data_IF_329682717564
#
_entry.id   IF_329682717564
#
_cell.length_a   1.000
_cell.length_b   1.000
_cell.length_c   1.000
_cell.angle_alpha   90.00
_cell.angle_beta   90.00
_cell.angle_gamma   90.00
#
_symmetry.space_group_name_H-M   'P 1'
#
loop_
_entity.id
_entity.type
_entity.pdbx_description
1 polymer ?
#
# COMPACT_ATOMS: atom_id res chain seq x y z
N UNK A 1 21.56 15.82 -10.30
CA UNK A 1 21.12 15.20 -9.05
C UNK A 1 21.31 15.84 -7.86
N UNK A 2 21.14 15.65 -6.56
CA UNK A 2 21.01 16.61 -6.04
C UNK A 2 22.59 17.29 -5.87
N UNK A 3 23.73 16.23 -5.72
CA UNK A 3 25.04 16.78 -5.32
C UNK A 3 25.81 17.61 -6.16
N UNK A 4 25.45 17.34 -7.93
CA UNK A 4 25.45 18.26 -9.16
C UNK A 4 24.98 19.52 -8.80
N UNK A 5 24.04 19.91 -8.47
CA UNK A 5 23.10 20.82 -8.20
C UNK A 5 23.89 21.73 -7.15
N UNK A 6 23.89 21.10 -5.73
CA UNK A 6 25.07 21.60 -4.86
C UNK A 6 26.06 22.13 -5.06
N UNK A 7 26.93 21.08 -6.37
CA UNK A 7 28.50 21.86 -6.36
C UNK A 7 28.11 23.35 -7.52
N UNK A 8 27.19 23.33 -8.44
CA UNK A 8 26.66 23.93 -9.44
C UNK A 8 26.08 25.76 -8.72
N UNK A 9 25.48 25.35 -7.71
CA UNK A 9 25.13 26.38 -6.59
C UNK A 9 25.74 26.76 -5.49
N UNK A 10 26.84 26.23 -5.38
CA UNK A 10 27.90 26.24 -4.29
C UNK A 10 27.12 26.37 -2.96
N UNK A 11 26.19 25.23 -2.65
CA UNK A 11 25.57 25.02 -1.45
C UNK A 11 25.44 24.26 -0.19
N UNK A 12 25.96 24.39 0.72
CA UNK A 12 25.77 23.33 1.82
C UNK A 12 24.82 22.15 1.59
N UNK A 13 24.76 20.59 1.83
CA UNK A 13 23.68 20.33 2.14
C UNK A 13 24.17 19.41 3.64
N UNK A 14 22.97 19.76 4.19
CA UNK A 14 23.10 18.75 5.15
C UNK A 14 22.04 17.10 5.54
N UNK A 15 22.79 15.99 5.29
CA UNK A 15 21.96 14.93 5.59
C UNK A 15 21.54 14.44 6.66
N UNK A 16 20.63 13.84 7.18
CA UNK A 16 19.82 13.55 8.77
C UNK A 16 19.89 12.17 8.03
N UNK A 17 20.53 11.26 9.21
CA UNK A 17 20.67 9.71 9.18
C UNK A 17 19.55 9.30 10.43
N UNK A 18 18.40 9.13 10.07
CA UNK A 18 17.57 8.28 11.16
C UNK A 18 17.76 6.92 11.63
N UNK A 19 18.86 6.00 11.54
CA UNK A 19 19.72 5.24 11.54
C UNK A 19 18.06 3.73 11.19
N UNK A 20 17.69 4.42 10.76
CA UNK A 20 17.11 2.94 9.72
C UNK A 20 18.09 2.21 8.66
N UNK A 21 17.22 0.79 8.10
CA UNK A 21 18.24 0.42 7.66
C UNK A 21 18.67 0.76 6.18
N UNK A 22 20.16 0.94 6.05
CA UNK A 22 20.35 0.88 4.75
C UNK A 22 20.08 0.41 3.46
N UNK A 23 19.66 1.57 2.25
CA UNK A 23 19.51 0.46 1.20
C UNK A 23 20.50 0.25 0.51
N UNK A 24 20.27 -0.30 -0.32
CA UNK A 24 21.70 -0.98 -1.86
C UNK A 24 21.89 0.32 -2.04
N UNK A 25 23.33 0.36 -2.21
CA UNK A 25 24.39 1.71 -2.26
C UNK A 25 23.72 2.68 -1.99
N UNK A 26 23.75 2.77 -0.01
CA UNK A 26 23.82 3.55 0.89
C UNK A 26 24.65 5.10 0.75
N UNK A 27 24.31 6.19 -0.25
CA UNK A 27 24.50 7.12 -0.61
C UNK A 27 25.38 7.92 0.91
N UNK A 28 25.08 7.74 2.02
CA UNK A 28 25.37 7.85 3.39
C UNK A 28 26.53 7.18 4.02
N UNK A 29 26.96 6.46 3.27
CA UNK A 29 27.52 5.50 3.86
C UNK A 29 29.05 5.53 3.02
N UNK A 30 28.67 5.91 1.79
CA UNK A 30 30.04 6.22 1.00
C UNK A 30 30.48 8.06 1.28
N UNK A 31 29.10 9.03 1.80
CA UNK A 31 29.86 10.24 2.14
C UNK A 31 30.54 9.89 3.51
N UNK A 32 30.05 9.05 4.35
CA UNK A 32 30.90 8.97 5.37
C UNK A 32 32.23 8.28 5.32
N UNK A 33 32.46 7.81 4.60
CA UNK A 33 33.71 6.90 4.13
C UNK A 33 34.46 7.63 3.33
N UNK A 34 33.97 8.47 2.74
CA UNK A 34 34.82 9.78 1.90
C UNK A 34 35.13 11.27 2.99
N UNK A 35 34.91 10.56 4.13
CA UNK A 35 35.73 11.51 5.10
C UNK A 35 34.51 13.13 5.55
N UNK A 36 33.35 12.98 5.15
CA UNK A 36 32.29 14.03 5.37
C UNK A 36 31.81 14.13 6.99
N UNK A 37 32.22 15.02 7.43
CA UNK A 37 31.91 15.40 9.09
C UNK A 37 30.83 14.83 9.24
N UNK A 38 30.48 14.26 10.56
CA UNK A 38 29.39 13.29 10.88
C UNK A 38 29.05 14.24 12.53
N UNK A 39 27.63 15.28 12.48
CA UNK A 39 27.41 15.00 13.92
C UNK A 39 26.10 14.78 14.47
N UNK A 40 26.40 13.83 15.47
CA UNK A 40 25.76 13.48 16.34
C UNK A 40 24.71 14.20 17.10
N UNK A 41 23.61 14.05 17.22
CA UNK A 41 22.45 14.25 18.01
C UNK A 41 22.06 13.71 18.86
N UNK A 42 22.03 13.94 20.40
CA UNK A 42 21.56 12.71 21.37
C UNK A 42 20.33 13.36 22.24
N UNK A 43 20.28 14.46 21.74
CA UNK A 43 18.51 14.79 21.85
C UNK A 43 17.80 13.85 21.94
N UNK A 44 16.29 13.83 22.26
CA UNK A 44 15.20 12.89 22.20
C UNK A 44 14.71 11.76 22.72
N UNK A 45 13.39 11.89 23.14
CA UNK A 45 13.26 10.85 23.99
C UNK A 45 13.33 9.36 23.42
N UNK A 46 13.81 8.51 23.96
CA UNK A 46 13.85 7.00 23.28
C UNK A 46 12.77 6.71 23.51
N UNK A 47 11.56 5.87 22.66
CA UNK A 47 10.55 5.38 22.86
C UNK A 47 10.70 3.99 23.68
N UNK A 48 10.13 3.73 24.22
CA UNK A 48 10.02 2.22 25.00
C UNK A 48 9.61 1.02 24.22
N UNK A 49 10.11 0.13 23.96
CA UNK A 49 9.28 -1.00 23.59
C UNK A 49 9.30 -2.28 24.31
N UNK A 50 8.03 -2.89 24.37
CA UNK A 50 7.45 -4.37 25.04
C UNK A 50 8.06 -5.13 24.61
N UNK A 51 9.18 -5.97 24.90
CA UNK A 51 9.54 -8.01 23.93
C UNK A 51 9.24 -8.55 24.49
N UNK A 52 7.80 -9.10 23.92
CA UNK A 52 7.60 -10.77 24.17
C UNK A 52 8.07 -11.36 23.61
N UNK A 53 8.70 -12.72 24.07
CA UNK A 53 9.72 -13.86 23.55
C UNK A 53 8.32 -15.18 23.53
N UNK A 54 8.11 -15.29 22.55
CA UNK A 54 6.69 -16.18 22.00
C UNK A 54 7.46 -16.98 20.89
N UNK A 55 8.05 -18.74 20.93
CA UNK A 55 8.67 -18.85 20.04
C UNK A 55 7.94 -19.65 19.00
N UNK A 56 6.94 -20.18 19.24
CA UNK A 56 5.68 -20.56 18.07
C UNK A 56 5.08 -19.43 17.22
N UNK A 57 5.05 -19.59 15.73
CA UNK A 57 5.47 -18.74 15.01
C UNK A 57 2.93 -18.45 14.92
N UNK A 58 2.71 -19.25 14.87
CA UNK A 58 1.12 -18.89 15.20
C UNK A 58 0.80 -18.47 16.58
N UNK A 59 1.03 -18.70 17.63
CA UNK A 59 0.75 -18.44 18.88
C UNK A 59 1.43 -16.63 18.82
N UNK A 60 2.55 -16.60 18.33
CA UNK A 60 2.60 -15.38 18.27
C UNK A 60 1.93 -14.09 17.48
N UNK A 61 1.35 -14.58 16.27
CA UNK A 61 0.74 -13.66 15.80
C UNK A 61 -0.71 -13.81 16.08
N UNK A 62 -1.47 -14.51 16.47
CA UNK A 62 -2.84 -14.67 17.66
C UNK A 62 -2.86 -14.24 18.49
N UNK A 63 -1.79 -13.90 19.53
CA UNK A 63 -1.58 -13.03 20.58
C UNK A 63 -1.73 -11.43 19.75
N UNK A 64 -0.52 -11.22 19.25
CA UNK A 64 -0.50 -9.90 18.07
C UNK A 64 -1.94 -9.31 17.93
N UNK A 65 -2.26 -10.19 17.04
CA UNK A 65 -3.89 -10.33 16.57
C UNK A 65 -4.79 -9.70 17.66
N UNK A 66 -5.16 -10.66 18.77
CA UNK A 66 -5.79 -10.38 19.92
C UNK A 66 -5.46 -9.25 20.79
N UNK A 67 -3.97 -8.76 21.11
CA UNK A 67 -3.75 -7.55 21.85
C UNK A 67 -4.03 -5.93 21.13
N UNK A 68 -3.72 -6.13 19.95
CA UNK A 68 -3.94 -5.23 18.46
C UNK A 68 -5.63 -4.98 18.46
N UNK A 69 -6.36 -6.31 18.56
CA UNK A 69 -7.58 -6.37 18.61
C UNK A 69 -8.10 -5.18 20.08
N UNK A 70 -7.94 -5.98 20.98
CA UNK A 70 -8.42 -4.92 22.34
C UNK A 70 -7.82 -3.36 21.98
N UNK A 71 -7.09 -3.32 21.64
CA UNK A 71 -5.78 -1.35 21.34
C UNK A 71 -6.94 -1.09 20.52
N UNK A 72 -7.10 -1.29 19.77
CA UNK A 72 -8.13 -0.71 18.35
C UNK A 72 -10.02 -0.14 19.32
N UNK A 73 -10.85 -1.86 19.96
CA UNK A 73 -11.74 -1.46 20.58
C UNK A 73 -11.74 -0.39 21.77
N UNK A 74 -10.56 0.08 22.19
CA UNK A 74 -9.98 0.84 23.48
C UNK A 74 -9.89 2.27 22.58
N UNK A 75 -10.10 2.41 21.45
CA UNK A 75 -9.80 3.90 20.71
C UNK A 75 -8.49 4.23 20.81
N UNK A 76 -7.22 3.54 21.28
CA UNK A 76 -6.01 3.56 20.80
C UNK A 76 -5.64 3.80 19.45
N UNK A 77 -4.73 4.80 18.94
CA UNK A 77 -4.10 4.59 17.40
C UNK A 77 -3.07 3.43 17.51
N UNK A 78 -3.38 2.41 16.92
CA UNK A 78 -2.47 1.16 16.88
C UNK A 78 -2.54 0.75 15.51
N UNK A 79 -0.86 0.44 15.49
CA UNK A 79 -1.03 0.10 13.80
C UNK A 79 0.31 -1.83 13.73
N UNK A 80 -0.61 -2.53 12.83
CA UNK A 80 0.22 -3.91 12.65
C UNK A 80 1.54 -3.78 12.24
N UNK A 81 2.49 -4.50 12.19
CA UNK A 81 3.44 -4.17 11.73
C UNK A 81 4.10 -5.70 11.34
N UNK A 82 4.31 -6.17 10.08
CA UNK A 82 5.04 -7.34 9.57
C UNK A 82 5.78 -7.51 8.45
N UNK A 83 7.04 -7.94 8.39
CA UNK A 83 7.79 -8.39 6.69
C UNK A 83 6.97 -9.16 6.14
N UNK A 84 6.92 -9.03 4.63
CA UNK A 84 6.51 -10.37 3.84
C UNK A 84 5.01 -10.40 3.77
N UNK A 85 4.61 -10.24 2.03
CA UNK A 85 3.50 -10.18 1.90
C UNK A 85 2.52 -11.31 2.06
N UNK A 86 3.24 -12.23 2.42
CA UNK A 86 2.22 -13.74 2.55
C UNK A 86 1.88 -13.30 4.49
N UNK A 87 2.93 -13.25 5.24
CA UNK A 87 3.04 -13.00 6.72
C UNK A 87 1.96 -11.65 6.90
N UNK A 88 2.00 -11.11 6.28
CA UNK A 88 1.05 -9.91 6.19
C UNK A 88 -0.45 -9.95 5.75
N UNK A 89 -0.71 -11.13 4.75
CA UNK A 89 -2.27 -11.69 4.13
C UNK A 89 -2.47 -12.70 6.08
N UNK A 90 -1.13 -13.31 6.26
CA UNK A 90 -2.03 -14.30 7.26
C UNK A 90 -2.20 -13.57 8.44
N UNK A 91 -1.02 -12.48 9.24
CA UNK A 91 -1.86 -11.69 10.17
C UNK A 91 -3.07 -10.98 9.83
N UNK A 92 -3.31 -10.15 8.86
CA UNK A 92 -4.56 -10.14 8.44
C UNK A 92 -5.60 -10.35 8.77
N UNK A 93 -6.04 -11.68 8.59
CA UNK A 93 -7.05 -12.78 8.79
C UNK A 93 -7.18 -12.69 10.32
N UNK A 94 -6.18 -13.69 10.78
CA UNK A 94 -5.97 -13.37 12.28
C UNK A 94 -6.51 -11.94 13.23
N UNK A 95 -6.14 -10.74 13.03
CA UNK A 95 -6.59 -9.45 13.22
C UNK A 95 -7.94 -9.15 12.61
N UNK A 96 -8.75 -9.73 11.58
CA UNK A 96 -10.40 -9.56 11.22
C UNK A 96 -10.91 -10.34 12.40
N UNK A 97 -10.36 -11.58 12.31
CA UNK A 97 -11.19 -12.58 13.06
C UNK A 97 -11.10 -12.00 14.69
N UNK A 98 -10.05 -11.60 15.10
CA UNK A 98 -10.21 -11.13 16.79
C UNK A 98 -10.89 -9.52 16.62
N UNK A 99 -10.79 -8.55 15.63
CA UNK A 99 -11.65 -7.66 15.54
C UNK A 99 -12.87 -7.99 15.80
N UNK A 100 -13.47 -9.04 14.87
CA UNK A 100 -15.24 -10.23 14.97
C UNK A 100 -15.21 -10.23 16.30
N UNK A 101 -14.81 -10.95 17.06
CA UNK A 101 -14.42 -11.30 18.32
C UNK A 101 -14.60 -10.01 19.30
N UNK A 102 -14.27 -9.45 19.17
CA UNK A 102 -14.05 -8.00 20.20
C UNK A 102 -15.32 -6.91 19.52
N UNK A 103 -16.31 -7.61 18.57
CA UNK A 103 -17.20 -6.56 17.99
C UNK A 103 -16.65 -5.10 17.40
N UNK A 104 -15.81 -5.13 17.19
CA UNK A 104 -14.91 -4.09 16.38
C UNK A 104 -15.14 -4.04 14.71
N UNK A 105 -15.12 -5.02 14.00
CA UNK A 105 -15.80 -5.37 12.70
C UNK A 105 -16.77 -6.06 12.55
N UNK A 106 -17.91 -6.05 11.33
CA UNK A 106 -18.78 -6.72 11.00
C UNK A 106 -18.62 -8.17 10.94
N UNK A 107 -19.43 -9.05 11.38
CA UNK A 107 -19.31 -10.23 10.85
C UNK A 107 -20.05 -10.77 9.26
N UNK A 108 -20.21 -10.10 8.50
CA UNK A 108 -20.26 -10.21 6.84
C UNK A 108 -19.77 -9.42 5.83
N UNK A 109 -18.77 -10.15 5.64
CA UNK A 109 -18.23 -9.93 4.40
C UNK A 109 -18.83 -9.70 3.26
N UNK A 110 -18.68 -8.54 2.66
CA UNK A 110 -18.41 -7.98 1.05
C UNK A 110 -17.60 -8.30 0.03
N UNK A 111 -17.43 -8.97 -0.77
CA UNK A 111 -16.48 -8.97 -1.75
C UNK A 111 -16.10 -7.81 -2.78
N UNK A 112 -15.53 -6.89 -3.02
CA UNK A 112 -14.95 -5.82 -4.04
C UNK A 112 -14.19 -6.19 -4.89
N UNK A 113 -13.72 -5.28 -6.00
CA UNK A 113 -12.39 -5.36 -6.54
C UNK A 113 -11.66 -4.23 -6.33
N UNK A 114 -10.30 -4.99 -5.81
CA UNK A 114 -9.47 -4.04 -5.65
C UNK A 114 -8.17 -3.80 -6.44
N UNK A 115 -7.78 -2.74 -6.45
CA UNK A 115 -6.53 -2.46 -7.65
C UNK A 115 -5.27 -2.49 -6.80
N UNK A 116 -4.57 -2.89 -7.04
CA UNK A 116 -2.99 -2.96 -6.11
C UNK A 116 -2.08 -2.48 -7.40
N UNK A 117 -1.33 -1.46 -7.29
CA UNK A 117 -0.21 -1.20 -8.21
C UNK A 117 0.86 -2.08 -8.65
N UNK A 118 0.96 -1.76 -9.79
CA UNK A 118 2.54 -2.53 -9.98
C UNK A 118 3.60 -1.72 -9.78
N UNK A 119 4.91 -1.88 -8.95
CA UNK A 119 5.74 -0.56 -9.31
C UNK A 119 6.39 -1.07 -10.71
N UNK A 120 6.20 -0.21 -11.81
CA UNK A 120 7.39 -0.27 -13.36
C UNK A 120 8.42 1.14 -13.45
N UNK A 121 9.55 0.75 -13.03
CA UNK A 121 10.02 1.23 -13.67
C UNK A 121 11.06 1.79 -15.18
N UNK A 122 11.67 2.26 -15.52
CA UNK A 122 12.21 2.18 -16.74
C UNK A 122 13.04 1.16 -17.32
N UNK A 123 13.18 0.04 -16.48
CA UNK A 123 14.09 -0.56 -16.77
C UNK A 123 13.19 -2.32 -17.01
N UNK A 124 12.11 -1.65 -16.39
CA UNK A 124 11.19 -3.16 -15.93
C UNK A 124 9.55 -2.88 -16.91
N UNK A 125 9.64 -2.04 -17.42
CA UNK A 125 8.12 -1.89 -18.12
C UNK A 125 8.51 -2.29 -19.55
N UNK A 126 9.34 -2.57 -20.11
CA UNK A 126 9.74 -2.95 -21.23
C UNK A 126 9.63 -4.32 -21.32
N UNK A 127 9.41 -5.30 -19.90
CA UNK A 127 9.79 -6.40 -20.01
C UNK A 127 8.74 -7.13 -19.38
N UNK A 128 7.92 -8.13 -20.60
CA UNK A 128 6.79 -8.85 -20.77
C UNK A 128 6.35 -9.74 -19.48
N UNK A 129 7.68 -10.16 -18.94
CA UNK A 129 6.99 -11.21 -17.68
C UNK A 129 6.37 -10.42 -16.15
N UNK A 130 6.20 -8.74 -16.33
CA UNK A 130 5.58 -8.36 -15.08
C UNK A 130 4.08 -7.85 -15.54
N UNK A 131 3.55 -8.63 -16.87
CA UNK A 131 1.94 -8.25 -17.56
C UNK A 131 1.20 -9.55 -17.59
N UNK A 132 0.69 -9.81 -17.00
CA UNK A 132 -0.65 -11.41 -16.94
C UNK A 132 -1.79 -10.73 -17.31
N UNK A 133 -2.38 -11.71 -18.16
CA UNK A 133 -4.32 -12.12 -17.98
C UNK A 133 -4.85 -11.21 -16.64
N UNK A 134 -5.83 -10.91 -17.43
CA UNK A 134 -6.78 -10.53 -15.69
C UNK A 134 -6.05 -9.07 -15.30
N UNK A 135 -4.69 -8.54 -15.49
CA UNK A 135 -4.08 -7.32 -14.95
C UNK A 135 -5.45 -6.13 -15.82
N UNK A 136 -5.06 -5.00 -15.00
CA UNK A 136 -5.73 -3.79 -15.39
C UNK A 136 -4.67 -2.64 -15.72
N UNK A 137 -4.92 -2.50 -16.84
CA UNK A 137 -3.75 -1.00 -17.39
C UNK A 137 -4.69 0.29 -17.60
N UNK A 138 -4.08 1.02 -16.74
CA UNK A 138 -5.20 2.53 -16.71
C UNK A 138 -3.69 3.65 -17.92
N UNK A 139 -4.36 4.25 -18.57
CA UNK A 139 -3.75 4.87 -19.89
C UNK A 139 -3.98 6.60 -19.37
N UNK A 140 -2.89 7.47 -18.95
CA UNK A 140 -3.32 8.69 -19.12
C UNK A 140 -3.63 10.07 -20.12
N UNK A 141 -4.52 10.14 -20.05
CA UNK A 141 -5.20 11.00 -21.64
C UNK A 141 -5.02 12.37 -20.72
N UNK A 142 -3.58 13.20 -21.11
CA UNK A 142 -3.84 14.67 -21.40
C UNK A 142 -4.79 15.36 -21.46
N UNK A 143 -5.80 15.22 -22.62
CA UNK A 143 -6.54 15.81 -22.90
C UNK A 143 -8.03 16.08 -22.38
N UNK A 144 -8.60 14.99 -21.81
CA UNK A 144 -9.78 14.96 -21.24
C UNK A 144 -8.85 14.99 -19.60
N UNK A 145 -8.03 14.96 -19.45
CA UNK A 145 -7.30 14.46 -18.31
C UNK A 145 -7.80 13.67 -17.31
N UNK A 146 -8.25 12.21 -18.01
CA UNK A 146 -9.13 11.26 -17.38
C UNK A 146 -7.74 9.85 -17.51
N UNK A 147 -8.63 8.72 -16.92
CA UNK A 147 -7.17 7.49 -17.20
C UNK A 147 -8.68 6.65 -17.75
N UNK A 148 -7.88 6.23 -19.40
CA UNK A 148 -8.53 5.03 -20.37
C UNK A 148 -8.11 4.21 -19.44
N UNK A 149 -9.32 2.95 -18.97
CA UNK A 149 -8.70 1.56 -18.26
C UNK A 149 -8.76 0.32 -19.32
N UNK A 150 -8.12 -0.25 -19.18
CA UNK A 150 -8.42 -1.87 -19.44
C UNK A 150 -7.74 -2.72 -18.96
N UNK A 151 -7.78 -3.76 -19.19
CA UNK A 151 -7.74 -5.09 -18.92
C UNK A 151 -7.01 -6.03 -19.83
N UNK A 152 -6.14 -6.55 -19.33
CA UNK A 152 -4.89 -7.57 -20.03
C UNK A 152 -6.29 -8.76 -20.91
N UNK A 153 -6.39 -8.90 -21.45
CA UNK A 153 -7.29 -10.29 -22.27
C UNK A 153 -6.28 -11.16 -22.61
N UNK A 154 -5.10 -11.03 -23.29
CA UNK A 154 -4.00 -11.85 -23.84
C UNK A 154 -2.63 -11.20 -23.75
N UNK A 155 -1.71 -11.87 -23.35
CA UNK A 155 -0.29 -11.98 -23.26
C UNK A 155 0.58 -12.64 -24.71
N UNK A 156 0.80 -11.63 -25.85
CA UNK A 156 0.76 -12.56 -26.68
C UNK A 156 2.68 -12.49 -26.72
N UNK A 157 3.17 -14.27 -26.40
CA UNK A 157 5.02 -14.09 -26.39
C UNK A 157 5.55 -13.94 -27.88
N UNK A 158 5.18 -14.36 -28.39
CA UNK A 158 5.65 -14.50 -30.38
C UNK A 158 6.10 -13.15 -30.64
N UNK A 159 5.37 -12.20 -30.77
CA UNK A 159 5.28 -11.21 -30.97
C UNK A 159 5.46 -10.23 -29.73
N UNK A 160 5.36 -10.37 -28.66
CA UNK A 160 5.69 -9.56 -27.68
C UNK A 160 4.89 -8.38 -27.47
N UNK A 161 3.64 -9.02 -27.23
CA UNK A 161 2.41 -7.54 -27.38
C UNK A 161 1.29 -8.01 -26.54
N UNK A 162 0.66 -7.31 -26.24
CA UNK A 162 -0.75 -7.19 -24.68
C UNK A 162 -1.71 -7.07 -25.50
N UNK A 163 -2.82 -7.47 -25.59
CA UNK A 163 -4.24 -7.49 -26.43
C UNK A 163 -4.73 -7.03 -25.06
N UNK A 164 -5.27 -5.40 -25.52
CA UNK A 164 -6.37 -4.52 -24.18
C UNK A 164 -7.82 -5.02 -24.38
N UNK A 165 -8.61 -4.83 -23.27
CA UNK A 165 -9.79 -5.09 -23.98
C UNK A 165 -10.15 -4.09 -23.09
N UNK A 166 -11.08 -2.68 -23.26
CA UNK A 166 -12.21 -1.91 -22.67
C UNK A 166 -13.34 -2.06 -22.07
N UNK A 167 -13.94 -1.58 -21.76
CA UNK A 167 -15.51 -2.02 -21.10
C UNK A 167 -16.50 -1.97 -22.16
N UNK A 168 -16.22 -1.68 -23.17
CA UNK A 168 -17.15 -1.94 -24.04
C UNK A 168 -16.69 -3.25 -24.89
N UNK A 169 -15.49 -3.78 -24.59
CA UNK A 169 -15.20 -4.57 -25.38
C UNK A 169 -14.29 -4.48 -26.33
N UNK A 170 -14.00 -3.17 -26.87
CA UNK A 170 -13.23 -3.08 -27.67
C UNK A 170 -11.76 -3.26 -27.45
N UNK A 171 -11.09 -3.67 -28.70
CA UNK A 171 -9.44 -4.65 -28.57
C UNK A 171 -8.63 -3.30 -28.72
N UNK A 172 -7.49 -3.30 -28.31
CA UNK A 172 -5.93 -2.26 -28.74
C UNK A 172 -5.37 -3.44 -28.24
N UNK A 173 -4.34 -3.69 -28.96
CA UNK A 173 -2.91 -4.29 -29.54
C UNK A 173 -1.99 -3.10 -29.20
N UNK A 174 -1.36 -3.36 -28.21
CA UNK A 174 -0.05 -2.42 -27.54
C UNK A 174 0.97 -3.57 -27.76
N UNK A 175 2.46 -3.09 -28.25
CA UNK A 175 3.47 -3.83 -27.69
C UNK A 175 4.48 -3.62 -26.83
N UNK A 176 4.78 -4.44 -25.82
CA UNK A 176 5.08 -4.43 -24.64
C UNK A 176 6.44 -3.14 -24.68
N UNK A 177 7.19 -2.88 -25.60
CA UNK A 177 7.95 -1.09 -26.01
C UNK A 177 7.60 -0.41 -26.16
N UNK A 178 5.86 -0.41 -26.33
CA UNK A 178 5.56 0.62 -26.43
C UNK A 178 4.74 1.48 -25.24
N UNK A 179 4.69 0.90 -24.00
CA UNK A 179 4.68 0.72 -22.57
C UNK A 179 5.53 2.19 -22.41
N UNK A 180 5.17 3.04 -22.04
CA UNK A 180 5.75 4.32 -21.93
C UNK A 180 4.90 5.05 -20.30
N UNK A 181 5.53 6.01 -19.94
CA UNK A 181 5.49 6.98 -18.43
C UNK A 181 3.77 7.36 -18.36
N UNK A 182 2.81 7.02 -19.56
CA UNK A 182 1.50 7.33 -19.46
C UNK A 182 0.47 6.31 -18.75
N UNK A 183 1.21 5.15 -19.14
CA UNK A 183 0.97 3.65 -18.84
C UNK A 183 1.23 3.38 -16.93
N UNK A 184 0.16 3.03 -16.58
CA UNK A 184 0.20 2.49 -14.88
C UNK A 184 -0.56 0.78 -15.36
N UNK A 185 0.29 -0.34 -14.45
CA UNK A 185 -0.39 -1.57 -14.51
C UNK A 185 -0.57 -1.48 -12.77
N UNK A 186 -2.07 -2.63 -12.61
CA UNK A 186 -2.50 -2.86 -11.37
C UNK A 186 -2.87 -4.40 -11.74
N UNK A 187 -2.86 -5.10 -10.33
CA UNK A 187 -3.56 -6.54 -9.99
C UNK A 187 -4.44 -6.03 -9.79
N UNK A 188 -5.43 -6.59 -10.15
CA UNK A 188 -7.10 -6.90 -9.68
C UNK A 188 -7.05 -8.09 -8.75
N UNK A 189 -7.45 -7.96 -7.98
CA UNK A 189 -7.44 -8.87 -6.64
C UNK A 189 -9.19 -8.86 -6.24
N UNK A 190 -9.99 -9.50 -5.29
CA UNK A 190 -10.81 -9.86 -4.70
C UNK A 190 -10.73 -9.35 -3.19
N UNK A 191 -11.29 -8.58 -2.34
CA UNK A 191 -11.05 -7.66 -1.29
C UNK A 191 -12.22 -8.29 -0.72
N UNK A 192 -12.52 -9.02 0.37
CA UNK A 192 -13.64 -8.66 1.23
C UNK A 192 -13.86 -7.90 2.36
N UNK A 193 -14.64 -7.03 2.57
CA UNK A 193 -14.80 -6.06 3.33
C UNK A 193 -16.04 -6.08 4.07
N UNK A 194 -15.74 -5.59 5.18
CA UNK A 194 -17.05 -5.23 6.16
C UNK A 194 -17.40 -3.79 6.86
N UNK A 195 -18.19 -3.86 7.48
CA UNK A 195 -18.48 -2.89 8.26
C UNK A 195 -17.51 -2.29 9.40
N UNK A 196 -16.81 -1.49 9.73
CA UNK A 196 -15.61 -1.24 10.92
C UNK A 196 -14.31 -1.45 10.09
N UNK A 197 -14.22 -1.82 8.26
CA UNK A 197 -12.98 -2.10 8.21
C UNK A 197 -12.16 -1.15 8.00
N UNK A 198 -10.76 -1.08 7.85
CA UNK A 198 -9.74 -0.66 7.84
C UNK A 198 -9.27 -0.45 6.54
N UNK A 199 -9.78 0.18 5.33
CA UNK A 199 -8.48 0.12 4.09
C UNK A 199 -7.60 1.39 3.88
N UNK A 200 -6.46 0.50 3.00
CA UNK A 200 -5.40 1.93 2.73
C UNK A 200 -5.79 2.05 1.03
N UNK A 201 -6.13 3.26 1.15
CA UNK A 201 -6.09 4.09 0.10
C UNK A 201 -4.48 3.80 -0.83
N UNK A 202 -4.43 3.11 -1.86
CA UNK A 202 -3.05 2.77 -2.92
C UNK A 202 -3.38 4.19 -3.72
N UNK A 203 -4.04 4.99 -4.68
CA UNK A 203 -3.93 6.03 -5.28
C UNK A 203 -4.82 6.58 -5.31
N UNK A 204 -5.26 7.56 -6.17
CA UNK A 204 -6.24 8.34 -6.58
C UNK A 204 -7.90 7.72 -6.66
N UNK A 205 -8.72 7.93 -6.06
CA UNK A 205 -10.40 7.07 -6.03
C UNK A 205 -10.47 8.34 -6.81
N UNK A 206 -11.18 8.01 -8.09
CA UNK A 206 -12.39 9.16 -8.74
C UNK A 206 -13.59 9.63 -8.22
N UNK A 207 -13.79 10.86 -7.97
CA UNK A 207 -14.98 11.54 -7.63
C UNK A 207 -14.73 11.56 -6.20
N UNK A 208 -13.60 11.58 -5.58
CA UNK A 208 -13.31 11.89 -4.31
C UNK A 208 -12.09 12.69 -3.98
N UNK A 209 -11.30 13.46 -2.88
CA UNK A 209 -10.57 13.70 -2.59
C UNK A 209 -9.24 12.48 -2.12
N UNK A 210 -9.41 11.54 -1.92
CA UNK A 210 -8.84 10.35 -1.23
C UNK A 210 -7.65 10.34 -2.02
N UNK A 211 -6.39 9.98 -1.66
CA UNK A 211 -4.93 10.02 -2.20
C UNK A 211 -4.11 8.84 -1.69
N UNK A 212 -3.35 8.44 -2.50
CA UNK A 212 -2.88 7.25 -1.88
C UNK A 212 -1.65 7.25 -0.67
N UNK A 213 -1.75 6.60 0.50
CA UNK A 213 -1.18 6.66 1.61
C UNK A 213 -2.50 7.37 2.51
N UNK A 214 -3.68 7.73 2.48
CA UNK A 214 -4.64 7.83 3.30
C UNK A 214 -5.22 6.13 3.95
N UNK A 215 -5.12 6.23 4.88
CA UNK A 215 -6.04 5.30 5.93
C UNK A 215 -7.53 5.95 5.72
N UNK A 216 -8.48 5.03 5.74
CA UNK A 216 -9.92 5.42 5.73
C UNK A 216 -10.71 4.03 6.60
N UNK A 217 -11.97 4.32 7.50
CA UNK A 217 -12.32 3.03 8.05
C UNK A 217 -13.98 2.80 6.89
N UNK A 218 -14.33 1.75 6.89
CA UNK A 218 -15.75 1.87 6.28
C UNK A 218 -17.15 1.25 7.36
N UNK A 219 -17.77 2.53 7.25
CA UNK A 219 -18.65 2.95 8.42
C UNK A 219 -19.99 2.08 7.94
N UNK A 220 -20.37 1.75 6.63
CA UNK A 220 -21.45 0.58 6.25
C UNK A 220 -21.24 0.25 4.88
N UNK A 221 -21.45 -0.65 4.87
CA UNK A 221 -21.13 -1.90 3.38
C UNK A 221 -23.05 -1.96 2.67
N UNK A 222 -23.21 -1.61 1.32
CA UNK A 222 -24.26 -1.14 0.63
C UNK A 222 -23.74 -1.75 -0.55
N UNK A 223 -24.97 -2.20 -1.08
CA UNK A 223 -24.56 -3.22 -3.08
C UNK A 223 -24.11 -2.26 -3.51
N UNK A 224 -22.93 -1.98 -4.74
CA UNK A 224 -22.18 -1.63 -5.02
C UNK A 224 -21.32 0.06 -4.67
N UNK A 225 -22.01 -0.01 -2.80
CA UNK A 225 -21.02 1.29 -2.87
C UNK A 225 -20.63 1.08 -1.24
N UNK A 226 -19.92 2.08 -0.74
CA UNK A 226 -18.99 1.57 0.62
C UNK A 226 -19.12 3.16 1.30
N UNK A 227 -19.65 3.69 2.82
CA UNK A 227 -19.48 4.52 3.37
C UNK A 227 -18.46 4.72 4.22
N UNK A 228 -17.72 5.54 3.52
CA UNK A 228 -16.17 5.52 4.39
C UNK A 228 -15.91 7.11 5.42
N UNK A 229 -15.03 6.85 6.60
CA UNK A 229 -14.57 8.07 7.48
C UNK A 229 -12.97 7.97 7.36
N UNK A 230 -12.31 9.04 7.12
CA UNK A 230 -11.46 9.54 7.50
C UNK A 230 -10.45 9.59 8.96
N UNK A 231 -9.33 8.77 9.16
CA UNK A 231 -9.59 9.26 10.83
C UNK A 231 -9.75 10.31 11.36
N UNK A 232 -10.30 10.88 12.37
CA UNK A 232 -10.32 12.25 13.03
C UNK A 232 -11.09 13.36 12.63
N UNK A 233 -11.87 12.55 11.40
CA UNK A 233 -12.99 13.76 10.60
C UNK A 233 -14.54 13.22 10.63
N UNK A 234 -15.34 13.82 11.48
CA UNK A 234 -16.55 13.72 11.44
C UNK A 234 -17.24 13.19 10.23
N UNK A 235 -17.48 13.75 8.59
CA UNK A 235 -17.31 13.62 7.74
C UNK A 235 -17.54 12.40 7.12
N UNK A 236 -18.13 11.86 6.68
CA UNK A 236 -18.53 11.06 5.38
C UNK A 236 -18.03 10.73 4.24
N UNK A 237 -17.47 9.63 3.37
CA UNK A 237 -17.67 9.38 1.92
C UNK A 237 -18.13 8.53 1.04
N UNK A 238 -18.78 8.63 0.09
CA UNK A 238 -19.36 7.30 -0.66
C UNK A 238 -18.43 7.27 -1.76
N UNK A 239 -17.97 6.16 -1.64
CA UNK A 239 -17.03 5.39 -2.58
C UNK A 239 -18.09 4.21 -3.63
N UNK A 240 -18.28 4.54 -4.96
CA UNK A 240 -18.52 3.89 -5.87
C UNK A 240 -17.78 2.33 -6.13
N UNK A 241 -18.27 1.36 -5.77
CA UNK A 241 -17.34 -0.31 -5.51
C UNK A 241 -18.64 -0.97 -6.39
N UNK A 242 -17.49 -2.18 -7.35
CA UNK A 242 -18.02 -3.41 -8.01
C UNK A 242 -17.20 -4.29 -8.04
N UNK A 243 -17.76 -5.72 -8.30
CA UNK A 243 -17.50 -6.84 -8.51
C UNK A 243 -16.57 -6.98 -9.70
N UNK A 244 -16.80 -6.29 -10.79
CA UNK A 244 -16.54 -6.00 -11.88
C UNK A 244 -14.76 -5.09 -11.77
N UNK A 245 -14.01 -6.15 -12.62
CA UNK A 245 -12.35 -5.08 -13.23
C UNK A 245 -12.68 -3.60 -13.20
N UNK A 246 -13.50 -3.11 -14.06
CA UNK A 246 -13.24 -1.77 -14.40
C UNK A 246 -14.31 -1.01 -13.57
N UNK A 247 -15.38 -1.58 -12.20
CA UNK A 247 -15.72 -0.96 -11.08
C UNK A 247 -14.57 -1.09 -9.82
N UNK A 248 -13.25 -1.72 -10.11
CA UNK A 248 -12.20 -1.67 -8.97
C UNK A 248 -11.82 -0.31 -8.71
N UNK A 249 -11.43 -0.59 -7.00
CA UNK A 249 -10.78 0.94 -6.65
C UNK A 249 -9.53 0.43 -6.19
N UNK A 250 -8.61 1.87 -6.05
CA UNK A 250 -6.98 1.32 -5.64
C UNK A 250 -7.12 1.84 -4.13
N UNK A 251 -7.36 0.82 -3.45
CA UNK A 251 -7.35 0.43 -2.18
C UNK A 251 -6.86 -0.88 -1.86
N UNK A 252 -6.77 -1.24 -0.29
CA UNK A 252 -6.20 -2.68 0.23
C UNK A 252 -6.23 -2.86 1.45
N UNK A 253 -6.29 -4.07 1.95
CA UNK A 253 -6.18 -3.98 3.69
C UNK A 253 -5.40 -3.01 4.48
N UNK A 254 -5.65 -2.26 5.65
CA UNK A 254 -5.20 -1.37 6.25
C UNK A 254 -4.88 -1.52 7.41
N UNK A 255 -5.53 -2.73 8.15
CA UNK A 255 -5.19 -3.27 9.30
C UNK A 255 -3.00 -3.71 9.84
N UNK A 256 -2.52 -4.36 8.46
CA UNK A 256 -1.25 -4.73 8.69
C UNK A 256 -0.43 -3.92 7.61
N UNK A 257 0.65 -3.16 8.19
CA UNK A 257 2.00 -2.91 7.22
C UNK A 257 3.19 -3.05 7.14
N UNK A 258 4.35 -3.12 6.08
CA UNK A 258 5.56 -3.52 6.04
C UNK A 258 5.95 -2.30 7.22
N UNK A 259 7.15 -2.93 7.99
CA UNK A 259 7.58 -2.20 8.91
C UNK A 259 8.18 -0.85 8.56
N UNK A 260 8.16 0.49 9.49
CA UNK A 260 8.17 1.59 9.25
C UNK A 260 7.16 2.51 7.94
N UNK A 261 6.14 1.92 7.42
CA UNK A 261 5.31 2.41 6.78
C UNK A 261 4.78 3.45 7.04
N UNK A 262 3.86 3.73 8.24
CA UNK A 262 3.33 4.14 8.70
C UNK A 262 3.97 5.75 9.83
N UNK A 263 3.93 6.85 10.19
CA UNK A 263 4.84 7.63 10.78
C UNK A 263 3.26 8.48 11.88
N UNK A 264 3.68 8.26 13.13
CA UNK A 264 2.89 8.80 14.21
C UNK A 264 3.56 9.33 15.28
N UNK A 265 3.21 10.44 15.83
CA UNK A 265 3.51 10.56 17.62
C UNK A 265 3.22 10.01 18.77
N UNK A 266 1.70 8.95 18.39
CA UNK A 266 1.17 8.65 19.43
C UNK A 266 0.49 7.32 19.16
N UNK A 267 1.02 6.45 17.86
CA UNK A 267 0.24 5.35 17.36
C UNK A 267 1.66 4.47 18.33
N UNK A 268 0.54 3.70 18.92
CA UNK A 268 1.22 2.05 19.54
C UNK A 268 1.55 1.08 18.42
N UNK A 269 2.36 0.89 18.35
CA UNK A 269 3.14 -0.40 16.87
C UNK A 269 2.97 -1.44 18.20
N UNK A 270 2.38 -2.68 16.93
CA UNK A 270 2.43 -4.00 17.26
C UNK A 270 3.09 -4.48 16.02
N UNK A 271 4.31 -4.95 16.51
CA UNK A 271 5.26 -6.27 15.45
C UNK A 271 5.74 -7.34 15.44
N UNK A 272 5.79 -7.61 14.87
CA UNK A 272 6.43 -8.87 14.39
C UNK A 272 7.40 -9.20 13.80
N UNK A 273 8.94 -9.33 14.42
CA UNK A 273 10.24 -9.03 13.42
C UNK A 273 10.66 -10.31 13.83
N UNK A 274 10.99 -11.30 12.72
CA UNK A 274 12.00 -12.14 12.02
C UNK A 274 13.48 -11.71 12.25
N UNK A 275 13.68 -12.96 13.48
CA UNK A 275 15.65 -12.90 13.31
C UNK A 275 16.14 -13.11 12.10
N UNK A 276 16.96 -12.48 11.58
CA UNK A 276 17.59 -12.94 10.53
C UNK A 276 18.80 -14.19 10.60
#
# INVERSE_FOLDING_TARGET
>A
SLLDGAMRHNVQVLLSDSGKRSGTGSALTVLKDSGVNTYRWQGGHQTTADIISEPDKGARYSRLAQEFAVSVREGQESVAQISGTREQSVLNGLIRDSLRQEGVLGEKDTTITALTPVWLDSKSRGVRDYYREGMVMERWDPETRTHDRFVIDRVTASSNMLTLKDREGVRLDLKVSAVDSQWTLFRAETLPVAEGERLAVLGKIPDTRLKGGESITVMKVEDGQLTVQRPGQKTTQTLAVGAGVFDGIKIGHGWVESPGRSVSETATVFASVTQR
#
